data_IF_938108961207
#
_entry.id   IF_938108961207
#
_cell.length_a   1.000
_cell.length_b   1.000
_cell.length_c   1.000
_cell.angle_alpha   90.00
_cell.angle_beta   90.00
_cell.angle_gamma   90.00
#
_symmetry.space_group_name_H-M   'P 1'
#
loop_
_entity.id
_entity.type
_entity.pdbx_description
1 polymer ?
#
# COMPACT_ATOMS: atom_id res chain seq x y z
N UNK A 1 28.45 29.28 -42.47
CA UNK A 1 27.42 28.72 -41.56
C UNK A 1 26.09 29.34 -41.38
N UNK A 2 25.21 29.19 -41.99
CA UNK A 2 23.70 29.84 -41.58
C UNK A 2 23.10 29.53 -40.69
N UNK A 3 22.98 30.51 -39.75
CA UNK A 3 21.60 30.21 -38.74
C UNK A 3 20.50 29.85 -39.05
N UNK A 4 19.41 28.73 -38.50
CA UNK A 4 18.65 28.53 -38.85
C UNK A 4 17.56 29.48 -38.48
N UNK A 5 16.28 30.23 -39.59
CA UNK A 5 15.51 31.10 -39.17
C UNK A 5 14.48 30.48 -38.18
N UNK A 6 14.22 31.40 -36.76
CA UNK A 6 13.22 31.19 -35.97
C UNK A 6 12.02 31.78 -36.73
N UNK A 7 11.41 30.39 -36.71
CA UNK A 7 9.91 30.67 -37.32
C UNK A 7 8.95 29.98 -37.51
N UNK A 8 9.02 28.35 -37.53
CA UNK A 8 8.66 27.00 -37.66
C UNK A 8 8.58 26.46 -36.56
N UNK A 9 7.60 26.67 -35.07
CA UNK A 9 7.18 25.55 -34.36
C UNK A 9 6.64 24.54 -35.43
N UNK A 10 6.95 23.43 -35.51
CA UNK A 10 6.54 22.36 -36.38
C UNK A 10 6.28 21.49 -35.38
N UNK A 11 4.57 22.04 -35.80
CA UNK A 11 4.08 20.83 -34.68
C UNK A 11 3.49 19.47 -35.96
N UNK A 12 4.38 18.42 -35.24
CA UNK A 12 4.40 17.22 -35.86
C UNK A 12 3.47 16.33 -34.98
N UNK A 13 2.54 16.82 -36.44
CA UNK A 13 1.11 16.18 -36.32
C UNK A 13 1.26 14.37 -36.15
N UNK A 14 1.72 14.34 -35.03
CA UNK A 14 1.51 12.10 -34.65
C UNK A 14 0.27 12.16 -34.90
N UNK A 15 -0.28 11.89 -36.01
CA UNK A 15 -1.68 11.26 -36.47
C UNK A 15 -1.85 9.95 -35.25
N UNK A 16 -3.43 11.07 -34.51
CA UNK A 16 -3.61 10.02 -33.65
C UNK A 16 -3.86 8.55 -34.64
N UNK A 17 -3.29 7.59 -34.09
CA UNK A 17 -3.66 5.95 -34.98
C UNK A 17 -4.75 5.81 -34.07
N UNK A 18 -6.09 5.55 -35.15
CA UNK A 18 -7.19 4.88 -34.73
C UNK A 18 -7.37 4.17 -33.43
N UNK A 19 -7.86 4.19 -32.98
CA UNK A 19 -8.22 2.70 -31.75
C UNK A 19 -9.17 1.47 -32.64
N UNK A 20 -8.20 0.45 -33.33
CA UNK A 20 -8.91 -0.37 -34.23
C UNK A 20 -9.29 -1.80 -33.18
N UNK A 21 -8.88 -1.47 -31.67
CA UNK A 21 -8.89 -2.53 -30.95
C UNK A 21 -10.16 -3.02 -30.58
N UNK A 22 -10.58 -4.04 -30.11
CA UNK A 22 -11.99 -4.41 -29.43
C UNK A 22 -11.62 -3.68 -27.82
N UNK A 23 -12.78 -2.98 -27.58
CA UNK A 23 -13.30 -1.81 -26.17
C UNK A 23 -13.49 -2.89 -25.49
N UNK A 24 -12.61 -3.00 -24.16
CA UNK A 24 -12.30 -3.91 -23.14
C UNK A 24 -13.75 -3.13 -22.01
N UNK A 25 -14.18 -4.25 -21.23
CA UNK A 25 -15.15 -3.68 -20.19
C UNK A 25 -14.63 -2.46 -19.55
N UNK A 26 -15.55 -1.82 -19.13
CA UNK A 26 -15.79 -0.36 -18.08
C UNK A 26 -15.06 -1.18 -16.99
N UNK A 27 -15.50 -2.48 -16.34
CA UNK A 27 -14.79 -2.74 -15.07
C UNK A 27 -13.51 -2.87 -14.90
N UNK A 28 -12.83 -3.45 -16.09
CA UNK A 28 -10.98 -3.44 -16.21
C UNK A 28 -10.93 -1.82 -15.87
N UNK A 29 -11.17 -0.47 -16.32
CA UNK A 29 -10.71 0.22 -15.95
C UNK A 29 -9.75 0.64 -14.84
N UNK A 30 -10.46 0.60 -13.65
CA UNK A 30 -9.43 0.63 -12.15
C UNK A 30 -8.11 -0.14 -11.70
N UNK A 31 -8.25 -1.72 -12.94
CA UNK A 31 -6.92 -2.45 -12.99
C UNK A 31 -6.09 -1.82 -13.93
N UNK A 32 -6.71 -1.49 -14.88
CA UNK A 32 -5.61 -1.15 -16.45
C UNK A 32 -4.97 0.26 -15.69
N UNK A 33 -5.42 1.61 -14.76
CA UNK A 33 -5.27 2.43 -13.70
C UNK A 33 -3.72 2.23 -12.65
N UNK A 34 -4.58 0.82 -12.35
CA UNK A 34 -3.51 0.66 -11.06
C UNK A 34 -2.39 -0.02 -11.44
N UNK A 35 -2.77 -0.77 -12.20
CA UNK A 35 -0.92 -1.51 -13.00
C UNK A 35 -0.19 -0.09 -13.70
N UNK A 36 -0.64 0.74 -14.72
CA UNK A 36 -0.24 2.12 -14.61
C UNK A 36 0.72 2.81 -14.09
N UNK A 37 -0.09 3.04 -12.57
CA UNK A 37 0.43 3.41 -11.23
C UNK A 37 2.19 3.00 -11.14
N UNK A 38 1.87 1.49 -10.54
CA UNK A 38 2.54 0.42 -10.35
C UNK A 38 3.69 0.65 -11.31
N UNK A 39 3.08 0.53 -12.57
CA UNK A 39 4.31 0.48 -13.85
C UNK A 39 5.41 1.76 -13.89
N UNK A 40 4.71 3.15 -13.53
CA UNK A 40 5.45 4.04 -13.28
C UNK A 40 6.15 4.26 -12.14
N UNK A 41 5.86 3.52 -10.78
CA UNK A 41 5.97 3.60 -9.73
C UNK A 41 7.96 2.75 -9.75
N UNK A 42 7.06 1.51 -10.74
CA UNK A 42 8.81 0.51 -10.80
C UNK A 42 9.43 1.68 -11.75
N UNK A 43 9.51 2.33 -12.75
CA UNK A 43 10.43 3.04 -13.38
C UNK A 43 11.06 3.76 -12.29
N UNK A 44 10.37 4.27 -11.10
CA UNK A 44 11.63 4.93 -10.44
C UNK A 44 12.05 4.37 -9.95
N UNK A 45 14.24 4.39 -10.04
CA UNK A 45 15.17 3.63 -9.25
C UNK A 45 14.99 3.47 -7.76
N UNK A 46 14.58 4.82 -7.10
CA UNK A 46 14.44 4.46 -6.01
C UNK A 46 13.06 3.58 -5.15
N UNK A 47 12.41 3.78 -5.79
CA UNK A 47 11.18 2.94 -5.63
C UNK A 47 11.65 1.42 -5.90
N UNK A 48 12.09 0.90 -6.96
CA UNK A 48 12.71 -0.25 -6.71
C UNK A 48 13.66 -0.72 -5.63
N UNK A 49 15.06 0.24 -5.00
CA UNK A 49 15.80 0.19 -4.26
C UNK A 49 14.71 0.03 -2.78
N UNK A 50 13.70 0.65 -2.76
CA UNK A 50 13.18 0.33 -1.57
C UNK A 50 12.49 -1.05 -1.27
N UNK A 51 11.74 -1.71 -2.36
CA UNK A 51 11.52 -2.73 -2.49
C UNK A 51 11.83 -4.23 -2.27
N UNK A 52 13.16 -3.68 -2.96
CA UNK A 52 14.61 -4.92 -2.77
C UNK A 52 15.22 -4.66 -1.23
N UNK A 53 15.77 -3.48 -0.77
CA UNK A 53 15.46 -3.33 0.70
C UNK A 53 14.77 -4.47 1.27
N UNK A 54 12.95 -3.63 1.26
CA UNK A 54 12.19 -4.46 1.82
C UNK A 54 12.09 -6.30 2.27
N UNK A 55 12.56 -6.48 0.89
CA UNK A 55 13.04 -7.96 0.66
C UNK A 55 14.43 -8.90 1.51
N UNK A 56 15.00 -7.71 1.47
CA UNK A 56 16.39 -8.09 2.56
C UNK A 56 16.10 -9.09 4.08
N UNK A 57 15.37 -8.37 4.77
CA UNK A 57 14.80 -9.00 5.90
C UNK A 57 14.55 -10.52 5.72
N UNK A 58 13.67 -11.28 4.83
CA UNK A 58 13.31 -12.01 4.64
C UNK A 58 13.83 -13.14 4.62
N UNK A 59 15.24 -13.17 4.02
CA UNK A 59 16.75 -13.92 3.57
C UNK A 59 17.44 -14.15 5.16
N UNK A 60 17.56 -13.18 6.04
CA UNK A 60 17.81 -13.05 7.92
C UNK A 60 16.39 -13.74 8.22
N UNK A 61 15.13 -14.01 8.08
CA UNK A 61 14.41 -14.86 8.56
C UNK A 61 14.43 -16.13 8.02
N UNK A 62 15.08 -16.52 6.72
CA UNK A 62 15.01 -17.78 6.53
C UNK A 62 16.32 -18.48 6.93
N UNK A 63 17.14 -17.73 7.39
CA UNK A 63 18.47 -18.43 7.94
C UNK A 63 18.13 -18.07 9.30
N UNK A 64 16.86 -17.54 9.89
CA UNK A 64 17.00 -18.09 11.51
C UNK A 64 16.26 -19.15 11.31
N UNK A 65 15.24 -19.44 10.59
CA UNK A 65 14.48 -20.66 10.62
C UNK A 65 15.34 -22.02 10.09
N UNK A 66 16.29 -21.54 9.22
CA UNK A 66 17.02 -22.60 9.12
C UNK A 66 18.17 -23.16 10.28
N UNK A 67 18.74 -22.43 10.96
CA UNK A 67 19.38 -22.59 12.03
C UNK A 67 18.82 -22.95 13.36
N UNK A 68 17.70 -22.39 13.98
CA UNK A 68 16.71 -23.32 14.32
C UNK A 68 16.40 -24.85 14.22
N UNK A 69 16.38 -24.83 12.95
CA UNK A 69 16.14 -26.39 12.48
C UNK A 69 17.45 -27.29 12.98
N UNK A 70 18.59 -27.39 12.91
CA UNK A 70 19.93 -27.56 13.39
C UNK A 70 20.70 -27.58 14.68
N UNK A 71 20.15 -26.47 15.19
CA UNK A 71 20.55 -26.10 16.54
C UNK A 71 18.95 -26.35 17.63
N UNK A 72 19.17 -26.80 18.86
CA UNK A 72 18.25 -26.89 19.36
C UNK A 72 18.04 -25.57 20.15
N UNK A 73 17.46 -24.60 19.44
CA UNK A 73 17.06 -23.12 19.54
C UNK A 73 15.20 -23.14 19.48
N UNK A 74 14.52 -24.31 19.44
CA UNK A 74 13.22 -24.41 19.37
C UNK A 74 12.68 -24.32 17.97
N UNK A 75 11.91 -25.08 17.58
CA UNK A 75 10.80 -24.59 16.25
C UNK A 75 10.47 -23.30 15.60
N UNK A 76 10.15 -23.25 14.36
CA UNK A 76 9.75 -22.33 14.01
C UNK A 76 8.11 -21.82 14.45
N UNK A 77 8.05 -20.52 14.88
CA UNK A 77 6.79 -20.00 15.72
C UNK A 77 6.26 -18.54 15.27
N UNK A 78 5.40 -18.36 15.74
CA UNK A 78 4.02 -17.27 15.41
C UNK A 78 5.10 -15.87 15.29
N UNK A 79 5.93 -16.06 16.70
CA UNK A 79 7.06 -14.66 16.31
C UNK A 79 7.83 -14.12 15.64
N UNK A 80 8.69 -15.34 14.74
CA UNK A 80 9.71 -14.83 13.43
C UNK A 80 8.41 -14.08 12.82
N UNK A 81 7.16 -14.92 12.38
CA UNK A 81 6.13 -14.58 11.25
C UNK A 81 6.01 -12.75 11.60
N UNK A 82 5.15 -12.49 12.74
CA UNK A 82 5.36 -11.27 13.46
C UNK A 82 6.41 -10.20 13.61
N UNK A 83 7.32 -11.25 13.37
CA UNK A 83 8.71 -10.13 13.34
C UNK A 83 9.11 -9.60 12.56
N UNK A 84 8.84 -10.66 11.07
CA UNK A 84 8.87 -10.07 9.73
C UNK A 84 7.65 -9.16 9.25
N UNK A 85 6.51 -9.05 9.57
CA UNK A 85 5.47 -8.57 9.07
C UNK A 85 5.68 -7.27 10.11
N UNK A 86 6.16 -7.00 11.62
CA UNK A 86 6.75 -5.57 11.54
C UNK A 86 7.40 -4.96 10.87
N UNK A 87 8.39 -6.01 10.28
CA UNK A 87 9.53 -5.21 9.54
C UNK A 87 9.01 -4.66 8.63
N UNK A 88 7.66 -6.02 7.15
CA UNK A 88 7.04 -5.45 6.18
C UNK A 88 6.25 -4.37 6.32
N UNK A 89 5.97 -3.89 8.00
CA UNK A 89 4.86 -3.10 7.74
C UNK A 89 5.39 -1.48 7.91
N UNK A 90 6.82 -1.65 8.60
CA UNK A 90 7.40 -0.52 8.37
C UNK A 90 8.36 -0.27 7.02
N UNK A 91 8.29 -0.93 5.97
CA UNK A 91 8.72 -0.73 4.52
C UNK A 91 7.52 -0.13 3.77
N UNK A 92 6.62 -0.93 4.33
CA UNK A 92 5.16 -0.93 3.34
C UNK A 92 5.05 0.93 3.45
N UNK A 93 5.23 1.54 4.35
CA UNK A 93 5.58 2.92 4.72
C UNK A 93 6.13 4.07 3.34
N UNK A 94 7.35 3.49 3.13
CA UNK A 94 8.12 3.62 1.96
C UNK A 94 7.66 3.96 0.44
N UNK A 95 6.81 2.11 0.75
CA UNK A 95 6.16 2.01 -1.13
C UNK A 95 5.06 2.58 -1.12
N UNK A 96 4.26 2.76 0.31
CA UNK A 96 2.70 3.73 -0.07
C UNK A 96 3.25 5.54 -0.40
N UNK A 97 4.62 5.76 0.11
CA UNK A 97 5.01 7.18 -0.14
C UNK A 97 5.31 7.46 -1.83
N UNK A 98 6.01 6.53 -2.40
CA UNK A 98 6.08 6.51 -3.79
C UNK A 98 5.04 5.93 -4.49
N UNK A 99 3.95 5.43 -3.97
CA UNK A 99 2.82 5.01 -5.01
C UNK A 99 2.00 5.96 -4.90
N UNK A 100 1.76 6.78 -3.70
CA UNK A 100 0.58 8.12 -3.26
C UNK A 100 0.92 8.94 -3.81
N UNK A 101 2.36 9.39 -3.41
CA UNK A 101 2.61 10.59 -3.23
C UNK A 101 2.08 11.76 -4.34
N UNK A 102 2.22 11.48 -5.49
CA UNK A 102 1.71 12.12 -6.70
C UNK A 102 0.27 11.40 -7.12
N UNK A 103 -0.52 11.27 -6.65
CA UNK A 103 -1.25 10.21 -7.48
C UNK A 103 -2.76 11.04 -7.90
N UNK A 104 -2.86 12.33 -7.13
CA UNK A 104 -3.91 13.61 -7.01
C UNK A 104 -3.98 14.54 -7.10
N UNK A 105 -2.91 14.50 -6.26
CA UNK A 105 -1.99 16.23 -6.14
C UNK A 105 -1.64 17.11 -7.53
N UNK A 106 -0.39 15.92 -8.01
CA UNK A 106 -0.30 16.15 -9.12
C UNK A 106 -0.80 17.12 -10.29
N UNK A 107 -2.11 15.74 -10.14
CA UNK A 107 -2.79 15.93 -11.51
C UNK A 107 -4.02 16.68 -11.36
N UNK A 108 -4.43 16.87 -10.26
CA UNK A 108 -5.03 18.27 -9.67
C UNK A 108 -4.25 19.61 -10.32
N UNK A 109 -3.07 19.98 -10.03
CA UNK A 109 -1.96 20.85 -10.67
C UNK A 109 -1.68 21.12 -11.63
N UNK A 110 -1.71 20.20 -12.54
CA UNK A 110 -1.48 20.06 -13.86
C UNK A 110 -2.62 20.17 -14.78
N UNK A 111 -3.98 19.83 -14.03
CA UNK A 111 -4.99 20.09 -14.90
C UNK A 111 -5.28 18.64 -15.85
N UNK A 112 -4.47 17.80 -15.27
CA UNK A 112 -4.29 16.22 -15.92
C UNK A 112 -5.52 15.75 -15.90
N UNK A 113 -6.50 15.98 -14.54
CA UNK A 113 -7.82 15.28 -14.42
C UNK A 113 -8.42 15.24 -15.74
N UNK A 114 -8.75 16.82 -16.18
CA UNK A 114 -9.43 17.03 -17.29
C UNK A 114 -9.37 16.49 -18.39
N UNK A 115 -8.25 15.45 -18.93
CA UNK A 115 -7.73 15.17 -19.96
C UNK A 115 -8.36 13.41 -19.65
N UNK A 116 -8.14 13.16 -18.27
CA UNK A 116 -8.24 11.55 -17.70
C UNK A 116 -9.84 11.90 -17.72
N UNK A 117 -10.93 13.08 -17.59
CA UNK A 117 -12.17 12.44 -17.39
C UNK A 117 -12.46 12.71 -18.54
N UNK A 118 -12.15 13.37 -20.44
CA UNK A 118 -12.08 13.48 -21.19
C UNK A 118 -12.57 12.71 -21.91
N UNK A 119 -12.21 11.02 -21.00
CA UNK A 119 -12.07 9.58 -21.93
C UNK A 119 -13.27 8.86 -20.41
N UNK A 120 -13.94 7.94 -21.37
CA UNK A 120 -14.92 7.69 -20.52
C UNK A 120 -14.41 6.59 -19.23
N UNK A 121 -13.68 7.16 -18.70
CA UNK A 121 -13.88 7.16 -17.24
C UNK A 121 -14.41 7.37 -16.37
N UNK A 122 -15.28 6.81 -15.33
CA UNK A 122 -15.93 7.11 -14.60
C UNK A 122 -14.78 7.25 -13.26
N UNK A 123 -15.42 8.51 -12.33
CA UNK A 123 -14.95 9.22 -11.35
C UNK A 123 -14.47 8.14 -10.21
N UNK A 124 -15.42 7.19 -10.23
CA UNK A 124 -14.96 6.17 -9.03
C UNK A 124 -14.62 5.39 -9.42
N UNK A 125 -14.17 5.11 -10.94
CA UNK A 125 -13.36 3.81 -11.40
C UNK A 125 -11.86 4.34 -11.67
N UNK A 126 -11.88 5.71 -11.95
CA UNK A 126 -10.44 6.41 -11.20
C UNK A 126 -10.05 6.08 -9.74
N UNK A 127 -10.80 6.81 -9.00
CA UNK A 127 -10.14 6.75 -7.53
C UNK A 127 -9.98 5.18 -7.29
N UNK A 128 -10.81 4.29 -7.60
CA UNK A 128 -10.78 2.75 -7.33
C UNK A 128 -9.62 2.66 -8.03
N UNK A 129 -8.81 3.08 -8.90
CA UNK A 129 -7.66 2.30 -9.24
C UNK A 129 -6.72 2.90 -8.91
N UNK A 130 -6.31 4.46 -8.71
CA UNK A 130 -5.19 5.14 -7.33
C UNK A 130 -5.50 4.06 -6.42
N UNK A 131 -6.85 4.03 -5.61
CA UNK A 131 -6.36 2.69 -4.39
C UNK A 131 -6.08 1.31 -4.27
N UNK A 132 -6.42 1.25 -5.46
CA UNK A 132 -6.01 -0.35 -5.81
C UNK A 132 -4.47 -0.30 -6.40
N UNK A 133 -3.96 0.83 -6.52
CA UNK A 133 -2.26 0.56 -6.96
C UNK A 133 -1.60 0.44 -5.72
N UNK A 134 -1.66 1.49 -4.83
CA UNK A 134 -1.45 1.39 -3.35
C UNK A 134 -1.92 0.18 -2.41
N UNK A 135 -3.04 -0.41 -2.30
CA UNK A 135 -3.30 -2.04 -2.13
C UNK A 135 -2.70 -2.45 -2.23
N UNK A 136 -2.65 -2.82 -3.77
CA UNK A 136 -1.91 -3.80 -4.21
C UNK A 136 -0.24 -3.89 -4.15
N UNK A 137 0.41 -2.60 -4.01
CA UNK A 137 1.87 -2.19 -3.35
C UNK A 137 1.97 -2.86 -1.74
N UNK A 138 0.91 -2.01 -1.26
CA UNK A 138 1.23 -2.60 0.12
C UNK A 138 1.07 -4.24 0.50
N UNK A 139 -0.01 -4.84 0.25
CA UNK A 139 -0.60 -6.03 -0.04
C UNK A 139 0.44 -7.11 -0.60
N UNK A 140 1.28 -6.80 -1.63
CA UNK A 140 2.15 -7.17 -2.11
C UNK A 140 3.79 -7.01 -1.10
N UNK A 141 4.35 -6.08 -0.50
CA UNK A 141 5.00 -5.63 0.15
C UNK A 141 5.24 -6.67 1.78
N UNK A 142 3.87 -6.71 2.23
CA UNK A 142 4.17 -7.83 3.29
C UNK A 142 3.45 -8.99 2.85
N UNK A 143 2.16 -9.35 2.25
CA UNK A 143 2.33 -10.60 1.82
C UNK A 143 3.57 -11.49 1.23
N UNK A 144 3.88 -10.89 0.30
CA UNK A 144 4.75 -11.99 -0.51
C UNK A 144 6.11 -12.44 0.28
N UNK A 145 6.89 -11.49 1.37
CA UNK A 145 8.04 -11.89 1.88
C UNK A 145 7.78 -13.22 3.18
N UNK A 146 5.99 -12.77 3.35
CA UNK A 146 5.39 -13.83 4.31
C UNK A 146 5.20 -14.93 3.64
N UNK A 147 5.26 -15.03 2.83
CA UNK A 147 4.21 -16.35 1.69
C UNK A 147 5.64 -17.10 1.76
N UNK A 148 6.85 -16.49 0.92
CA UNK A 148 7.90 -16.78 0.99
C UNK A 148 8.49 -17.73 2.00
N UNK A 149 8.45 -17.03 3.23
CA UNK A 149 8.81 -17.93 4.63
C UNK A 149 8.47 -18.71 5.00
N UNK A 150 6.92 -18.83 4.69
CA UNK A 150 5.92 -20.03 5.51
C UNK A 150 5.92 -20.77 4.30
N UNK A 151 6.41 -21.01 2.73
CA UNK A 151 6.57 -21.93 1.78
C UNK A 151 8.48 -22.44 1.88
N UNK A 152 9.04 -21.15 2.67
CA UNK A 152 10.69 -22.13 2.92
C UNK A 152 10.51 -22.76 4.34
N UNK A 153 9.44 -22.26 5.25
CA UNK A 153 9.35 -23.37 6.34
C UNK A 153 8.83 -24.39 5.95
N UNK A 154 7.67 -24.80 5.65
CA UNK A 154 7.06 -25.60 4.90
C UNK A 154 7.73 -26.77 4.01
N UNK A 155 8.29 -26.40 3.59
CA UNK A 155 9.58 -26.70 2.83
C UNK A 155 10.60 -27.65 3.80
N UNK A 156 11.26 -26.84 4.66
CA UNK A 156 12.21 -27.67 5.33
C UNK A 156 12.20 -27.90 6.61
N UNK A 157 11.15 -27.83 7.49
CA UNK A 157 10.85 -28.14 8.79
C UNK A 157 9.92 -29.75 8.73
N UNK A 158 10.12 -30.74 8.80
CA UNK A 158 9.64 -31.79 9.15
C UNK A 158 8.60 -31.56 10.25
N UNK A 159 6.98 -32.31 9.73
CA UNK A 159 5.99 -31.79 10.60
C UNK A 159 5.04 -30.59 10.77
N UNK A 160 5.75 -29.69 9.98
CA UNK A 160 5.30 -28.45 9.18
C UNK A 160 3.63 -28.90 9.02
N UNK A 161 2.66 -28.33 9.00
CA UNK A 161 0.83 -28.59 9.41
C UNK A 161 0.73 -27.46 7.73
N UNK A 162 -0.01 -27.92 6.77
CA UNK A 162 -0.38 -26.83 5.87
C UNK A 162 -1.56 -25.90 5.86
N UNK A 163 -2.13 -26.47 7.22
CA UNK A 163 -3.20 -25.50 7.72
C UNK A 163 -2.22 -24.11 8.06
N UNK A 164 -1.26 -24.40 8.97
CA UNK A 164 -0.42 -23.31 9.44
C UNK A 164 0.01 -22.78 8.67
N UNK A 165 0.69 -22.76 7.22
CA UNK A 165 1.20 -22.26 6.05
C UNK A 165 -0.29 -21.43 5.32
N UNK A 166 -1.56 -21.99 5.38
CA UNK A 166 -2.65 -21.46 4.50
C UNK A 166 -3.43 -20.22 5.85
N UNK A 167 -3.27 -20.31 7.05
CA UNK A 167 -3.25 -19.69 8.48
C UNK A 167 -2.38 -18.14 7.96
N UNK A 168 -1.32 -18.38 8.26
CA UNK A 168 -0.31 -17.52 7.55
C UNK A 168 -0.81 -16.55 6.27
N UNK A 169 -0.83 -17.48 5.14
CA UNK A 169 -0.12 -16.76 4.07
C UNK A 169 -2.07 -15.94 3.80
N UNK A 170 -3.28 -16.84 4.28
CA UNK A 170 -4.50 -16.06 4.54
C UNK A 170 -4.48 -14.67 5.73
N UNK A 171 -3.84 -14.90 6.37
CA UNK A 171 -3.76 -14.02 7.29
C UNK A 171 -2.83 -12.30 6.54
N UNK A 172 -1.58 -12.74 6.05
CA UNK A 172 -0.81 -11.63 5.74
C UNK A 172 -1.60 -11.21 4.19
N UNK A 173 -2.27 -12.03 3.83
CA UNK A 173 -2.87 -11.70 2.76
C UNK A 173 -3.70 -10.35 3.02
N UNK A 174 -4.98 -10.77 3.74
CA UNK A 174 -6.15 -9.90 4.26
C UNK A 174 -5.24 -8.77 4.84
N UNK A 175 -4.61 -8.77 6.28
CA UNK A 175 -4.24 -7.93 6.45
C UNK A 175 -3.12 -7.00 5.71
N UNK A 176 -2.59 -7.52 4.60
CA UNK A 176 -1.84 -6.57 3.60
C UNK A 176 -2.89 -6.19 2.79
N UNK A 177 -3.91 -6.60 2.23
CA UNK A 177 -5.26 -5.60 1.65
C UNK A 177 -5.57 -4.84 2.65
N UNK A 178 -5.89 -4.96 3.95
CA UNK A 178 -7.03 -4.07 5.18
C UNK A 178 -5.60 -3.10 5.17
N UNK A 179 -4.44 -3.02 5.50
CA UNK A 179 -3.39 -2.12 5.74
C UNK A 179 -3.42 -1.73 4.74
N UNK A 180 -3.50 -1.81 3.56
CA UNK A 180 -3.27 -1.39 2.22
C UNK A 180 -4.27 -0.20 1.90
N UNK A 181 -5.45 -0.84 2.29
CA UNK A 181 -6.98 0.21 2.39
C UNK A 181 -6.71 1.27 3.55
N UNK A 182 -6.34 1.23 4.66
CA UNK A 182 -5.72 2.54 5.46
C UNK A 182 -4.92 3.20 4.50
N UNK A 183 -3.78 2.42 4.94
CA UNK A 183 -2.57 3.45 4.22
C UNK A 183 -2.42 3.89 2.87
N UNK A 184 -3.64 3.17 1.89
CA UNK A 184 -3.58 4.07 0.34
C UNK A 184 -4.72 5.25 0.72
N UNK A 185 -5.78 5.11 0.92
CA UNK A 185 -6.92 5.63 1.38
C UNK A 185 -6.07 7.13 1.72
N UNK A 186 -5.48 6.95 3.03
CA UNK A 186 -5.04 8.21 3.52
C UNK A 186 -3.99 9.27 2.94
N UNK A 187 -2.94 8.13 2.36
CA UNK A 187 -1.79 8.86 1.32
C UNK A 187 -2.60 10.23 0.23
N UNK A 188 -3.84 9.19 -0.32
CA UNK A 188 -4.53 9.52 -1.76
C UNK A 188 -5.19 11.07 -0.76
N UNK A 189 -6.13 10.90 0.13
CA UNK A 189 -6.25 12.09 1.17
C UNK A 189 -5.20 13.26 0.82
N UNK A 190 -3.71 13.01 1.72
CA UNK A 190 -3.01 14.01 1.90
C UNK A 190 -2.26 13.94 0.21
N UNK A 191 -2.43 13.87 -0.42
CA UNK A 191 -1.91 13.47 -1.92
C UNK A 191 -2.77 15.23 -2.41
N UNK A 192 -4.09 14.75 -2.33
CA UNK A 192 -5.62 15.39 -3.15
C UNK A 192 -5.42 16.90 -1.99
N UNK A 193 -4.89 16.93 -1.13
CA UNK A 193 -5.00 18.41 0.00
C UNK A 193 -3.44 19.19 -0.02
N UNK A 194 -2.25 18.11 -0.56
CA UNK A 194 -1.03 18.89 -0.08
C UNK A 194 -0.67 19.63 -1.97
N UNK A 195 -1.30 19.38 -2.63
CA UNK A 195 -1.30 19.95 -4.13
C UNK A 195 0.13 19.81 -4.55
N UNK A 196 1.40 19.38 -4.03
CA UNK A 196 2.77 18.85 -4.10
C UNK A 196 2.80 17.51 -3.51
N UNK A 197 3.19 16.61 -4.60
CA UNK A 197 3.24 15.42 -3.78
C UNK A 197 4.23 14.96 -2.99
N UNK A 198 6.13 15.72 -3.19
CA UNK A 198 6.91 15.78 -2.42
C UNK A 198 6.10 16.23 -0.80
N UNK A 199 5.20 17.18 -0.73
CA UNK A 199 4.89 17.29 0.76
C UNK A 199 3.62 16.84 1.17
N UNK A 200 2.76 15.38 0.25
CA UNK A 200 2.25 14.80 0.49
C UNK A 200 2.45 13.30 1.19
N UNK A 201 3.80 13.21 0.56
CA UNK A 201 4.47 12.33 0.91
C UNK A 201 5.55 11.85 2.11
N UNK A 202 5.64 13.72 2.83
CA UNK A 202 6.26 13.98 3.91
C UNK A 202 5.28 13.56 4.97
N UNK A 203 4.27 14.17 4.74
CA UNK A 203 3.03 14.33 5.70
C UNK A 203 3.03 12.69 5.76
N UNK A 204 2.69 12.08 4.76
CA UNK A 204 2.54 10.33 5.21
C UNK A 204 3.54 9.92 5.84
N UNK A 205 4.75 10.41 5.97
CA UNK A 205 5.86 9.67 6.56
C UNK A 205 5.83 10.12 8.21
N UNK A 206 5.35 11.15 8.38
CA UNK A 206 5.44 12.05 9.42
C UNK A 206 4.03 11.18 10.42
N UNK A 207 2.95 11.86 9.36
CA UNK A 207 1.85 11.08 10.38
C UNK A 207 1.93 9.60 10.60
N UNK A 208 2.50 8.63 9.89
CA UNK A 208 2.70 7.26 10.46
C UNK A 208 3.28 7.12 11.56
N UNK A 209 4.48 7.75 11.95
CA UNK A 209 5.40 7.95 12.68
C UNK A 209 4.91 8.31 14.20
N UNK A 210 4.13 9.42 13.74
CA UNK A 210 3.40 10.40 14.65
C UNK A 210 2.63 9.61 16.09
N UNK A 211 1.57 9.10 14.37
CA UNK A 211 0.35 8.28 15.12
C UNK A 211 0.79 6.85 15.90
N UNK A 212 1.76 6.04 15.32
CA UNK A 212 2.50 5.07 16.27
C UNK A 212 2.76 5.45 17.47
N UNK A 213 3.76 6.44 17.42
CA UNK A 213 4.06 7.02 19.05
C UNK A 213 2.86 7.41 19.87
N UNK A 214 1.90 8.41 19.28
CA UNK A 214 0.72 8.79 19.99
C UNK A 214 -0.21 7.48 20.76
N UNK A 215 -0.39 6.05 19.78
CA UNK A 215 -1.19 5.11 20.11
C UNK A 215 -0.35 4.67 21.04
N UNK A 216 0.81 4.26 21.35
CA UNK A 216 1.92 3.33 22.33
C UNK A 216 1.96 4.14 23.69
N UNK A 217 1.89 5.83 23.25
CA UNK A 217 1.64 6.57 24.65
C UNK A 217 0.17 6.16 25.33
N UNK A 218 -0.69 6.28 24.52
CA UNK A 218 -2.59 6.66 24.48
C UNK A 218 -1.77 4.80 25.32
N UNK A 219 -1.40 3.57 25.25
CA UNK A 219 -1.95 2.62 25.34
C UNK A 219 -1.02 2.38 26.89
N UNK A 220 0.49 2.79 27.15
CA UNK A 220 0.93 2.83 28.46
C UNK A 220 0.04 3.44 28.90
N UNK A 221 -0.43 4.98 28.90
CA UNK A 221 -1.30 5.68 29.74
C UNK A 221 -2.76 5.16 30.50
N UNK A 222 -3.00 4.36 29.13
CA UNK A 222 -4.76 3.94 29.47
C UNK A 222 -4.57 2.17 29.98
N UNK A 223 -3.53 1.70 30.14
CA UNK A 223 -3.64 0.20 30.43
C UNK A 223 -4.18 -0.46 29.58
N UNK A 224 -4.47 0.37 28.36
CA UNK A 224 -5.42 -0.68 27.23
C UNK A 224 -4.66 -0.82 26.02
N UNK A 225 -4.04 -2.09 25.76
CA UNK A 225 -3.83 -2.37 24.73
C UNK A 225 -4.29 -2.27 22.95
N UNK A 226 -5.77 -2.23 23.54
CA UNK A 226 -6.62 -1.72 22.16
C UNK A 226 -6.33 -0.25 21.77
N UNK A 227 -5.47 0.73 22.35
CA UNK A 227 -5.31 2.25 21.78
C UNK A 227 -4.21 2.17 20.79
N UNK A 228 -3.83 1.05 20.95
CA UNK A 228 -2.62 0.32 19.67
C UNK A 228 -3.08 0.45 18.55
N UNK A 229 -4.70 0.34 18.03
CA UNK A 229 -5.84 0.53 17.07
C UNK A 229 -5.72 1.45 16.83
N UNK A 230 -5.37 2.74 17.54
CA UNK A 230 -5.66 4.24 16.67
C UNK A 230 -4.48 4.76 15.75
N UNK A 231 -3.20 3.67 15.73
CA UNK A 231 -2.17 3.55 14.68
C UNK A 231 -2.81 2.33 13.43
N UNK A 232 -1.58 2.74 12.52
CA UNK A 232 -1.80 1.64 11.45
C UNK A 232 -0.68 0.60 11.47
N UNK A 233 -0.14 0.96 12.42
CA UNK A 233 1.57 -0.26 12.77
C UNK A 233 0.38 -1.07 13.91
N UNK A 234 -0.02 -0.63 15.14
CA UNK A 234 -0.44 -0.91 15.64
C UNK A 234 -1.43 -1.79 15.39
N UNK A 235 -2.56 -1.25 14.38
CA UNK A 235 -3.55 -1.98 14.14
C UNK A 235 -3.45 -3.07 13.20
N UNK A 236 -2.37 -3.41 12.11
CA UNK A 236 -2.04 -3.94 11.53
C UNK A 236 -1.91 -5.13 11.83
N UNK A 237 -0.68 -5.03 12.99
CA UNK A 237 0.36 -6.24 13.56
C UNK A 237 -0.85 -6.71 14.77
N UNK A 238 -1.76 -6.25 15.40
CA UNK A 238 -2.79 -6.64 16.09
C UNK A 238 -3.68 -7.39 15.62
N UNK A 239 -4.23 -7.47 14.21
CA UNK A 239 -4.85 -8.00 13.33
C UNK A 239 -4.09 -9.22 12.60
N UNK A 240 -3.28 -8.92 12.13
CA UNK A 240 -1.61 -10.01 11.75
C UNK A 240 -2.02 -10.87 12.91
N UNK A 241 -1.32 -10.78 14.33
CA UNK A 241 -0.85 -11.88 15.06
C UNK A 241 -2.28 -12.52 15.31
N UNK A 242 -3.33 -11.88 15.50
CA UNK A 242 -4.79 -12.53 15.77
C UNK A 242 -5.31 -13.58 14.61
N UNK A 243 -5.23 -13.08 13.78
CA UNK A 243 -5.38 -13.71 12.21
C UNK A 243 -4.18 -15.17 12.39
N UNK A 244 -3.03 -14.97 12.65
CA UNK A 244 -1.94 -16.64 12.81
C UNK A 244 -2.72 -16.92 13.47
N UNK A 245 -2.62 -17.03 14.96
CA UNK A 245 -3.06 -17.31 16.32
C UNK A 245 -4.43 -17.87 16.26
N UNK A 246 -5.60 -17.16 15.79
CA UNK A 246 -6.71 -17.98 16.53
C UNK A 246 -7.89 -17.40 15.58
N UNK A 247 -7.85 -16.24 14.90
CA UNK A 247 -9.26 -15.38 14.02
C UNK A 247 -9.41 -14.68 14.56
N UNK A 248 -10.87 -14.09 14.05
CA UNK A 248 -11.34 -12.82 14.71
C UNK A 248 -11.76 -12.75 15.92
N UNK A 249 -11.88 -13.48 16.86
CA UNK A 249 -12.49 -14.30 18.26
C UNK A 249 -11.47 -14.15 19.22
N UNK A 250 -9.94 -13.45 18.80
CA UNK A 250 -9.11 -12.73 19.69
C UNK A 250 -9.30 -11.69 20.50
N UNK A 251 -9.07 -11.31 21.49
CA UNK A 251 -9.20 -9.80 21.84
C UNK A 251 -8.30 -9.09 21.08
N UNK A 252 -9.13 -8.10 20.63
CA UNK A 252 -8.04 -6.86 20.44
C UNK A 252 -8.12 -7.00 18.84
N UNK A 253 -8.21 -8.05 17.90
CA UNK A 253 -8.95 -8.15 16.87
C UNK A 253 -10.27 -7.39 16.07
N UNK A 254 -11.28 -7.01 16.81
CA UNK A 254 -12.31 -6.29 16.37
C UNK A 254 -11.70 -4.96 16.33
N UNK A 255 -11.11 -4.47 17.57
CA UNK A 255 -10.19 -3.07 17.50
C UNK A 255 -9.57 -2.79 16.29
N UNK A 256 -8.42 -3.62 16.33
CA UNK A 256 -7.66 -3.65 15.17
C UNK A 256 -8.41 -3.79 13.57
N UNK A 257 -9.29 -4.45 13.71
CA UNK A 257 -10.31 -4.08 12.31
C UNK A 257 -10.89 -2.84 12.15
N UNK A 258 -11.75 -2.17 13.16
CA UNK A 258 -12.17 -0.93 13.05
C UNK A 258 -11.15 -0.11 12.86
N UNK A 259 -9.61 -0.24 13.78
CA UNK A 259 -8.89 0.96 13.32
C UNK A 259 -8.40 0.81 11.92
N UNK A 260 -8.41 -0.18 11.15
CA UNK A 260 -7.57 0.13 10.16
C UNK A 260 -9.13 0.64 8.96
N UNK A 261 -10.35 0.07 9.38
CA UNK A 261 -11.71 0.65 8.18
C UNK A 261 -11.89 2.25 8.53
N UNK A 262 -11.74 2.51 9.81
CA UNK A 262 -11.64 3.35 10.13
C UNK A 262 -10.79 4.78 9.34
N UNK A 263 -9.85 4.79 9.35
CA UNK A 263 -8.40 4.92 8.45
C UNK A 263 -8.85 5.10 7.32
N UNK A 264 -9.37 4.04 6.84
CA UNK A 264 -10.00 3.95 5.06
C UNK A 264 -10.62 4.37 4.98
N UNK A 265 -12.01 4.99 6.01
CA UNK A 265 -13.24 5.45 5.89
C UNK A 265 -12.98 7.15 5.75
N UNK A 266 -12.03 7.51 6.70
CA UNK A 266 -11.35 9.01 6.73
C UNK A 266 -10.77 9.32 5.42
N UNK A 267 -9.76 8.46 5.07
CA UNK A 267 -8.91 9.15 3.94
C UNK A 267 -10.00 8.78 2.87
N UNK A 268 -10.76 7.87 2.69
CA UNK A 268 -11.69 7.68 1.39
C UNK A 268 -12.47 9.01 1.52
N UNK A 269 -13.18 9.51 2.67
CA UNK A 269 -14.04 10.59 2.86
C UNK A 269 -14.07 11.61 2.42
N UNK A 270 -12.10 11.74 3.12
CA UNK A 270 -11.27 13.37 2.76
C UNK A 270 -11.03 13.38 1.22
N UNK A 271 -10.70 12.51 0.70
CA UNK A 271 -10.28 12.33 -1.08
C UNK A 271 -11.60 12.92 -2.13
N UNK A 272 -12.61 11.86 -1.34
CA UNK A 272 -14.05 12.17 -2.00
C UNK A 272 -14.51 13.76 -1.87
N UNK A 273 -14.18 13.95 -0.55
CA UNK A 273 -14.84 15.37 -0.55
C UNK A 273 -14.13 16.64 -0.98
N UNK A 274 -12.55 16.75 -1.21
CA UNK A 274 -11.59 16.94 -2.17
C UNK A 274 -11.99 16.72 -3.67
N UNK A 275 -12.40 15.92 -3.89
CA UNK A 275 -12.35 16.39 -5.30
C UNK A 275 -13.95 16.28 -6.02
N UNK A 276 -14.58 15.96 -5.17
CA UNK A 276 -16.18 16.71 -5.42
C UNK A 276 -15.94 18.38 -5.41
N UNK A 277 -15.78 18.88 -4.34
CA UNK A 277 -15.47 20.93 -4.54
C UNK A 277 -14.96 20.69 -5.74
N UNK A 278 -13.62 20.28 -6.37
CA UNK A 278 -12.94 20.52 -7.82
C UNK A 278 -13.69 20.46 -8.31
N UNK A 279 -14.77 19.08 -8.69
CA UNK A 279 -15.91 19.05 -9.75
C UNK A 279 -16.89 19.80 -9.73
N UNK A 280 -17.58 20.51 -8.79
CA UNK A 280 -18.26 21.99 -8.62
C UNK A 280 -17.53 22.73 -8.90
N UNK A 281 -16.67 23.48 -9.21
CA UNK A 281 -15.73 24.57 -9.28
C UNK A 281 -15.23 24.90 -10.81
N UNK A 282 -15.67 23.54 -11.71
CA UNK A 282 -15.54 23.80 -13.12
C UNK A 282 -16.57 24.29 -13.91
N UNK A 283 -16.30 25.63 -14.81
CA UNK A 283 -17.36 26.67 -15.44
C UNK A 283 -18.31 25.60 -16.39
#
# INVERSE_FOLDING_TARGET
>A
MAEPAAGEGRILDQGYRPFLGRRRSPARVPWVIAAEELRQAWKEKHFRRVVWAGALPLLFFCVIVFLKRFMPLGGFGGDEALALFRVQQFWSVFVVYYVGRNAIGEELRTGALDLVFSRPVGFYAYLAGKGLASIAAVAATIAAPLWCLGLFDLVWTPGSEGLRFARLAGGAALCGVLVGMAQGAVVLALSALAGRGTAAGVAWVLMYFLLGGVAQGVSHASGSPEALALSFSGAGEGLFASLVQGGFARPGAPAALAGLLGWSAVGAGAVLLRLRRYRRGMP
#
